data_IF_844191179364
#
_entry.id   IF_844191179364
#
_cell.length_a   1.000
_cell.length_b   1.000
_cell.length_c   1.000
_cell.angle_alpha   90.00
_cell.angle_beta   90.00
_cell.angle_gamma   90.00
#
_symmetry.space_group_name_H-M   'P 1'
#
loop_
_entity.id
_entity.type
_entity.pdbx_description
1 polymer ?
#
# COMPACT_ATOMS: atom_id res chain seq x y z
N UNK A 1 -13.43 -4.17 12.50
CA UNK A 1 -12.68 -5.03 11.66
C UNK A 1 -11.67 -5.89 12.38
N UNK A 2 -11.44 -7.05 11.62
CA UNK A 2 -10.45 -8.09 12.43
C UNK A 2 -9.39 -8.04 11.71
N UNK A 3 -8.25 -8.02 12.00
CA UNK A 3 -6.94 -8.01 10.79
C UNK A 3 -5.99 -8.95 11.72
N UNK A 4 -5.01 -9.13 10.61
CA UNK A 4 -4.04 -9.90 11.13
C UNK A 4 -2.33 -9.70 10.62
N UNK A 5 -1.66 -9.83 11.81
CA UNK A 5 -0.07 -8.91 11.75
C UNK A 5 0.71 -10.47 11.84
N UNK A 6 1.67 -10.51 11.25
CA UNK A 6 2.49 -11.94 11.40
C UNK A 6 3.68 -11.46 10.89
N UNK A 7 4.87 -12.50 10.58
CA UNK A 7 6.20 -12.16 10.04
C UNK A 7 5.53 -12.36 8.05
N UNK A 8 5.20 -11.63 7.20
CA UNK A 8 5.54 -11.65 6.02
C UNK A 8 6.83 -12.78 5.35
N UNK A 9 7.26 -13.25 5.90
CA UNK A 9 8.51 -13.89 5.41
C UNK A 9 7.91 -15.47 5.18
N UNK A 10 7.72 -16.46 4.72
CA UNK A 10 7.59 -17.67 3.83
C UNK A 10 8.65 -18.34 4.51
N UNK A 11 9.82 -17.80 4.17
CA UNK A 11 11.46 -18.01 4.51
C UNK A 11 12.25 -17.05 5.09
N UNK A 12 13.03 -16.92 6.12
CA UNK A 12 14.14 -15.97 6.23
C UNK A 12 15.49 -16.71 6.91
N UNK A 13 16.37 -16.06 6.47
CA UNK A 13 17.73 -16.92 7.02
C UNK A 13 18.31 -15.58 7.42
N UNK A 14 18.64 -15.47 8.17
CA UNK A 14 19.28 -13.92 9.06
C UNK A 14 20.97 -14.01 8.51
N UNK A 15 21.43 -13.03 8.27
CA UNK A 15 22.66 -12.32 8.08
C UNK A 15 23.47 -12.86 9.38
N UNK A 16 24.56 -13.69 9.36
CA UNK A 16 25.34 -14.53 10.25
C UNK A 16 26.31 -14.68 10.47
N UNK A 17 27.22 -14.76 11.08
CA UNK A 17 29.21 -14.85 11.00
C UNK A 17 28.88 -16.18 11.75
N UNK A 18 29.97 -17.10 11.65
CA UNK A 18 29.80 -18.43 12.68
C UNK A 18 31.55 -18.77 13.00
N UNK A 19 31.78 -18.22 14.12
CA UNK A 19 33.61 -18.26 13.77
C UNK A 19 33.72 -19.61 14.30
N UNK A 20 33.49 -20.28 14.42
CA UNK A 20 33.86 -21.77 14.98
C UNK A 20 34.41 -22.53 13.28
N UNK A 21 33.42 -22.03 12.52
CA UNK A 21 33.59 -22.39 10.87
C UNK A 21 34.19 -21.23 9.95
N UNK A 22 34.40 -19.94 10.27
CA UNK A 22 35.07 -18.81 10.13
C UNK A 22 33.97 -19.16 8.84
N UNK A 23 32.89 -18.89 8.97
CA UNK A 23 31.80 -18.61 7.88
C UNK A 23 30.83 -17.82 8.30
N UNK A 24 30.86 -17.84 6.27
CA UNK A 24 29.76 -16.13 6.70
C UNK A 24 28.35 -16.94 5.55
N UNK A 25 26.90 -16.00 6.61
CA UNK A 25 25.70 -16.61 6.05
C UNK A 25 25.52 -15.22 5.66
N UNK A 26 25.08 -15.27 4.40
CA UNK A 26 24.18 -14.26 3.66
C UNK A 26 22.55 -14.36 4.32
N UNK A 27 22.05 -13.23 4.08
CA UNK A 27 20.89 -13.09 4.42
C UNK A 27 20.22 -13.52 3.10
N UNK A 28 19.14 -14.66 3.54
CA UNK A 28 18.13 -15.10 2.41
C UNK A 28 16.94 -15.01 2.45
N UNK A 29 15.84 -14.54 2.18
CA UNK A 29 14.35 -14.69 2.28
C UNK A 29 13.13 -14.77 1.38
N UNK A 30 12.29 -15.19 1.51
CA UNK A 30 11.24 -15.34 0.42
C UNK A 30 10.01 -14.57 1.46
N UNK A 31 9.23 -13.18 0.75
CA UNK A 31 7.88 -12.73 1.06
C UNK A 31 7.37 -13.57 0.79
N UNK A 32 6.05 -13.37 1.38
CA UNK A 32 4.58 -13.79 1.02
C UNK A 32 4.09 -12.82 0.61
N UNK A 33 3.49 -12.22 -0.14
CA UNK A 33 2.61 -11.09 -0.59
C UNK A 33 1.26 -11.19 -0.16
N UNK A 34 0.54 -12.47 0.41
CA UNK A 34 -0.45 -12.10 1.21
C UNK A 34 -0.56 -11.43 2.64
N UNK A 35 0.46 -12.37 3.26
CA UNK A 35 0.52 -11.49 4.43
C UNK A 35 1.21 -9.99 4.77
N UNK A 36 2.05 -10.08 3.90
CA UNK A 36 2.52 -8.44 3.46
C UNK A 36 1.24 -7.63 3.50
N UNK A 37 0.06 -8.15 2.61
CA UNK A 37 -0.86 -7.15 2.03
C UNK A 37 -1.92 -7.04 3.86
N UNK A 38 -1.83 -8.06 4.46
CA UNK A 38 -2.91 -8.28 5.66
C UNK A 38 -1.99 -7.09 6.43
N UNK A 39 -0.88 -7.02 6.99
CA UNK A 39 -0.14 -6.13 7.93
C UNK A 39 -0.40 -4.56 7.28
N UNK A 40 -0.22 -4.29 5.36
CA UNK A 40 -0.99 -3.45 5.69
C UNK A 40 -2.02 -2.47 5.79
N UNK A 41 -2.80 -3.90 5.24
CA UNK A 41 -4.50 -3.11 5.91
C UNK A 41 -4.54 -3.32 7.34
N UNK A 42 -4.24 -4.06 8.61
CA UNK A 42 -4.17 -4.08 9.89
C UNK A 42 -3.54 -2.84 10.08
N UNK A 43 -2.54 -1.81 9.46
CA UNK A 43 -2.12 -0.78 9.82
C UNK A 43 -2.90 0.23 9.27
N UNK A 44 -3.02 0.07 8.37
CA UNK A 44 -4.42 1.50 7.93
C UNK A 44 -5.86 1.50 8.42
N UNK A 45 -6.39 0.52 9.31
CA UNK A 45 -7.32 -0.41 9.41
C UNK A 45 -7.09 0.84 11.09
N UNK A 46 -6.40 0.81 11.57
CA UNK A 46 -5.81 1.24 13.21
C UNK A 46 -5.50 2.89 12.95
N UNK A 47 -5.45 3.49 11.60
CA UNK A 47 -5.27 4.99 11.39
C UNK A 47 -6.71 5.30 11.33
N UNK A 48 -7.79 4.73 10.21
CA UNK A 48 -8.94 5.04 9.92
C UNK A 48 -10.10 4.76 11.00
N UNK A 49 -9.83 3.93 11.78
CA UNK A 49 -11.51 3.38 12.83
C UNK A 49 -11.13 3.27 14.00
N UNK A 50 -11.84 3.41 14.95
CA UNK A 50 -11.03 2.44 16.64
C UNK A 50 -11.68 1.34 16.76
N UNK A 51 -12.73 0.78 16.09
CA UNK A 51 -12.79 -0.86 16.30
C UNK A 51 -12.31 -1.47 15.56
N UNK A 52 -11.20 -1.78 16.02
CA UNK A 52 -10.27 -3.05 15.20
C UNK A 52 -9.77 -3.37 16.55
N UNK A 53 -9.41 -5.13 15.76
CA UNK A 53 -8.78 -6.16 16.46
C UNK A 53 -7.77 -6.59 15.83
N UNK A 54 -6.74 -6.71 16.23
CA UNK A 54 -5.54 -7.50 15.25
C UNK A 54 -5.31 -8.49 15.86
N UNK A 55 -5.05 -9.71 15.35
CA UNK A 55 -4.66 -10.92 15.67
C UNK A 55 -3.06 -10.88 15.43
N UNK A 56 -2.08 -10.75 16.12
CA UNK A 56 -0.53 -10.93 16.09
C UNK A 56 0.14 -11.86 16.33
N UNK A 57 1.81 -11.83 15.77
CA UNK A 57 2.56 -12.95 16.53
C UNK A 57 3.84 -12.22 17.16
N UNK A 58 4.52 -12.38 17.85
CA UNK A 58 5.87 -11.43 18.28
C UNK A 58 6.29 -10.70 16.96
N UNK A 59 5.78 -10.59 15.60
CA UNK A 59 6.02 -9.48 14.46
C UNK A 59 5.57 -7.98 15.26
N UNK A 60 4.84 -8.15 16.16
CA UNK A 60 4.17 -7.02 16.66
C UNK A 60 5.28 -6.32 17.58
N UNK A 61 6.03 -6.76 18.35
CA UNK A 61 7.16 -5.88 19.03
C UNK A 61 8.50 -6.16 18.34
N UNK A 62 8.56 -6.36 17.04
CA UNK A 62 9.54 -5.78 15.57
C UNK A 62 9.32 -4.73 15.09
N UNK A 63 10.40 -3.23 14.60
CA UNK A 63 10.36 -2.25 14.11
C UNK A 63 9.76 -2.47 13.14
N UNK A 64 8.62 -0.86 12.71
CA UNK A 64 8.37 -0.33 11.62
C UNK A 64 8.33 1.23 11.78
N UNK A 65 7.88 1.75 10.36
CA UNK A 65 8.36 3.46 10.73
C UNK A 65 7.25 4.19 11.85
N UNK A 66 7.50 4.68 12.12
CA UNK A 66 6.88 5.95 13.16
C UNK A 66 5.22 6.04 12.28
N UNK A 67 4.34 5.45 12.91
CA UNK A 67 2.96 6.13 12.86
C UNK A 67 2.29 7.05 12.35
N UNK A 68 3.31 8.20 13.50
CA UNK A 68 2.71 9.74 12.79
C UNK A 68 3.45 10.01 11.27
N UNK A 69 4.49 9.63 11.04
CA UNK A 69 4.68 9.64 9.88
C UNK A 69 3.95 8.76 8.18
N UNK A 70 3.95 7.19 9.02
CA UNK A 70 2.60 6.65 8.03
C UNK A 70 1.72 7.73 8.01
N UNK A 71 1.00 8.27 8.62
CA UNK A 71 0.10 8.93 8.84
C UNK A 71 0.18 10.07 7.99
N UNK A 72 0.92 10.84 8.29
CA UNK A 72 1.30 12.13 7.81
C UNK A 72 1.79 11.91 6.31
N UNK A 73 1.75 10.74 5.39
CA UNK A 73 1.98 10.62 4.39
C UNK A 73 1.17 10.00 3.49
N UNK A 74 -0.15 9.98 4.11
CA UNK A 74 -1.51 9.58 3.38
C UNK A 74 -1.52 10.57 2.42
N UNK A 75 -1.77 10.17 1.11
CA UNK A 75 -2.76 10.74 0.09
C UNK A 75 -3.95 10.77 0.34
N UNK A 76 -5.22 11.49 0.80
CA UNK A 76 -6.15 11.84 0.58
C UNK A 76 -7.47 12.39 -0.25
N UNK A 77 -7.69 11.94 -1.53
CA UNK A 77 -8.63 12.54 -2.40
C UNK A 77 -9.80 12.55 -2.14
N UNK A 78 -10.42 13.38 -2.48
CA UNK A 78 -11.82 13.38 -2.64
C UNK A 78 -12.51 14.47 -4.55
N UNK A 79 -13.90 13.57 -5.18
CA UNK A 79 -14.54 14.71 -5.30
C UNK A 79 -14.25 16.17 -5.65
N UNK A 80 -14.13 16.68 -6.43
CA UNK A 80 -13.67 18.29 -6.30
C UNK A 80 -12.33 18.72 -6.15
N UNK A 81 -11.93 18.03 -6.06
CA UNK A 81 -10.21 18.79 -4.95
C UNK A 81 -9.36 19.06 -6.35
N UNK A 82 -8.81 20.23 -6.30
CA UNK A 82 -7.92 20.82 -6.70
C UNK A 82 -6.70 20.29 -6.89
N UNK A 83 -6.10 19.44 -7.69
CA UNK A 83 -4.72 18.97 -7.63
C UNK A 83 -4.53 18.45 -9.61
N UNK A 84 -3.07 18.85 -9.53
CA UNK A 84 -2.46 18.15 -11.22
C UNK A 84 -2.54 16.58 -11.33
N UNK A 85 -2.56 16.32 -12.51
CA UNK A 85 -2.59 14.61 -12.71
C UNK A 85 -0.73 14.51 -11.78
N UNK A 86 -0.11 15.03 -12.36
CA UNK A 86 1.06 14.68 -12.46
C UNK A 86 1.70 15.31 -10.77
N UNK A 87 1.03 15.94 -10.04
CA UNK A 87 1.11 16.31 -8.64
C UNK A 87 0.88 14.85 -7.83
N UNK A 88 -0.45 14.65 -8.09
CA UNK A 88 -0.96 13.15 -7.75
C UNK A 88 0.01 11.94 -7.87
N UNK A 89 0.52 11.78 -9.15
CA UNK A 89 1.52 10.94 -9.53
C UNK A 89 2.72 10.97 -9.03
N UNK A 90 3.73 12.26 -8.59
CA UNK A 90 4.59 12.09 -7.40
C UNK A 90 4.00 11.87 -6.25
N UNK A 91 2.65 12.64 -5.78
CA UNK A 91 2.40 12.30 -4.47
C UNK A 91 2.30 10.23 -4.12
N UNK A 92 2.41 9.93 -4.90
CA UNK A 92 2.18 8.68 -5.22
C UNK A 92 3.59 7.48 -5.25
N UNK A 93 4.66 8.68 -5.68
CA UNK A 93 5.52 8.03 -5.95
C UNK A 93 6.24 7.73 -4.45
N UNK A 94 5.63 9.46 -3.68
CA UNK A 94 6.94 9.51 -3.05
C UNK A 94 6.33 8.78 -1.62
N UNK A 95 5.42 8.26 -1.55
CA UNK A 95 4.71 6.90 -0.58
C UNK A 95 5.10 5.84 -1.53
N UNK A 96 6.09 5.39 -2.10
CA UNK A 96 6.39 4.44 -2.79
C UNK A 96 5.71 3.71 -3.38
N UNK A 97 4.94 4.11 -4.18
CA UNK A 97 4.05 3.32 -5.05
C UNK A 97 4.89 3.09 -6.41
N UNK A 98 4.87 2.97 -7.59
CA UNK A 98 5.34 2.26 -8.45
C UNK A 98 4.52 2.65 -9.65
N UNK A 99 4.96 3.10 -11.00
CA UNK A 99 4.13 3.38 -11.67
C UNK A 99 4.54 2.26 -12.86
N UNK A 100 3.57 1.80 -13.11
CA UNK A 100 3.69 0.16 -14.02
C UNK A 100 2.21 0.17 -15.23
N UNK A 101 2.11 0.31 -16.31
CA UNK A 101 1.21 0.75 -17.18
C UNK A 101 1.16 -1.12 -17.69
N UNK A 102 1.77 -1.55 -17.59
CA UNK A 102 1.82 -3.27 -18.35
C UNK A 102 1.34 -4.46 -17.51
N UNK A 103 1.89 -4.47 -15.93
CA UNK A 103 1.50 -5.39 -14.84
C UNK A 103 0.90 -4.32 -13.76
N UNK A 104 -0.72 -4.51 -13.58
CA UNK A 104 -0.98 -3.47 -12.79
C UNK A 104 -1.39 -4.81 -11.59
N UNK A 105 -0.50 -4.22 -10.53
CA UNK A 105 -0.59 -5.41 -9.32
C UNK A 105 -0.46 -4.09 -8.22
N UNK A 106 -0.76 -4.49 -7.13
CA UNK A 106 -0.93 -3.89 -5.67
C UNK A 106 0.48 -2.94 -5.39
N UNK A 107 0.52 -1.73 -4.88
CA UNK A 107 1.17 -0.77 -4.86
C UNK A 107 1.95 -0.17 -5.83
N UNK A 108 0.81 -0.21 -6.90
CA UNK A 108 1.46 0.28 -8.68
C UNK A 108 -0.05 0.95 -8.63
N UNK A 109 0.45 2.17 -10.32
CA UNK A 109 -0.76 3.06 -10.66
C UNK A 109 -0.22 3.28 -11.68
N UNK A 110 -1.26 3.19 -12.88
CA UNK A 110 -1.24 3.59 -14.19
C UNK A 110 -2.30 4.91 -15.04
N UNK A 111 -1.63 5.17 -15.70
CA UNK A 111 -2.52 6.55 -15.96
C UNK A 111 -2.92 5.65 -17.90
N UNK A 112 -4.18 6.36 -18.13
CA UNK A 112 -4.66 6.15 -19.13
C UNK A 112 -5.37 7.91 -19.47
N UNK A 113 -5.14 8.59 -20.09
CA UNK A 113 -5.20 9.67 -20.27
C UNK A 113 -5.62 10.77 -19.19
N UNK A 114 -6.55 10.95 -19.02
CA UNK A 114 -7.05 11.86 -17.74
C UNK A 114 -8.13 10.85 -16.78
N UNK A 115 -7.40 9.46 -16.80
CA UNK A 115 -7.44 8.65 -15.67
C UNK A 115 -6.18 7.77 -15.28
N UNK A 116 -6.14 8.22 -13.29
CA UNK A 116 -5.25 7.44 -13.03
C UNK A 116 -5.99 6.16 -12.00
N UNK A 117 -5.40 4.71 -12.08
CA UNK A 117 -6.02 3.59 -11.76
C UNK A 117 -4.97 3.51 -10.32
N UNK A 118 -4.83 3.14 -9.53
CA UNK A 118 -4.28 2.98 -8.08
C UNK A 118 -4.63 1.68 -7.44
N UNK A 119 -3.99 1.18 -7.16
CA UNK A 119 -3.76 -0.16 -6.60
C UNK A 119 -3.16 -0.50 -5.66
N UNK A 120 -4.36 -0.44 -3.65
CA UNK A 120 -3.57 0.02 -2.80
C UNK A 120 -2.46 -1.26 -2.22
N UNK A 121 -1.56 -0.75 -1.74
CA UNK A 121 -1.19 -1.91 -1.08
C UNK A 121 -1.58 -2.93 -0.11
N UNK A 122 -3.26 -2.20 0.77
CA UNK A 122 -3.74 -2.76 1.39
C UNK A 122 -4.76 -3.96 1.24
N UNK A 123 -5.19 -3.78 -0.69
CA UNK A 123 -6.20 -4.55 -1.21
C UNK A 123 -5.55 -6.11 -2.25
N UNK A 124 -6.51 -6.94 -2.65
CA UNK A 124 -6.08 -7.84 -3.07
C UNK A 124 -6.98 -7.63 -4.99
N UNK A 125 -8.23 -7.37 -4.55
CA UNK A 125 -8.92 -7.48 -5.72
C UNK A 125 -9.88 -5.84 -6.37
N UNK A 126 -9.56 -5.16 -5.68
CA UNK A 126 -10.17 -3.81 -5.95
C UNK A 126 -8.87 -2.53 -6.23
N UNK A 127 -8.82 -2.03 -6.96
CA UNK A 127 -8.38 -0.90 -7.53
C UNK A 127 -8.96 0.52 -7.36
N UNK A 128 -8.68 1.71 -7.42
CA UNK A 128 -9.09 3.04 -7.41
C UNK A 128 -8.92 3.93 -8.54
N UNK A 129 -10.33 3.70 -9.46
CA UNK A 129 -9.89 4.88 -10.61
C UNK A 129 -10.47 5.98 -10.46
N UNK A 130 -9.14 7.33 -10.34
CA UNK A 130 -9.47 8.47 -10.06
C UNK A 130 -9.83 9.06 -11.81
N UNK A 131 -10.97 9.87 -12.10
CA UNK A 131 -10.87 10.73 -13.64
C UNK A 131 -10.43 12.16 -12.84
N UNK A 132 -10.12 12.95 -13.96
CA UNK A 132 -9.59 14.11 -13.84
C UNK A 132 -10.35 15.08 -14.90
N UNK A 133 -10.65 16.17 -14.74
CA UNK A 133 -11.38 17.05 -15.55
C UNK A 133 -10.51 18.59 -15.19
N UNK A 134 -9.30 18.52 -16.50
CA UNK A 134 -8.22 19.70 -16.15
C UNK A 134 -7.39 19.18 -14.72
N UNK A 135 -7.42 20.13 -14.00
CA UNK A 135 -6.31 19.88 -12.82
C UNK A 135 -7.40 19.92 -11.59
N UNK A 136 -8.53 19.38 -11.54
CA UNK A 136 -9.81 19.11 -11.12
C UNK A 136 -10.12 17.47 -11.10
N UNK A 137 -10.29 16.64 -9.59
CA UNK A 137 -10.82 15.20 -9.77
C UNK A 137 -12.55 15.32 -9.75
N UNK A 138 -13.18 14.78 -11.06
CA UNK A 138 -14.15 14.39 -11.07
C UNK A 138 -15.26 13.03 -10.63
N UNK A 139 -14.41 12.31 -10.20
CA UNK A 139 -14.73 11.49 -9.82
C UNK A 139 -13.82 10.43 -9.36
N UNK A 140 -14.12 9.44 -8.07
CA UNK A 140 -13.48 8.37 -7.70
C UNK A 140 -14.24 6.86 -8.12
N UNK A 141 -13.83 5.98 -8.34
CA UNK A 141 -14.47 4.78 -8.52
C UNK A 141 -13.72 3.68 -7.97
N UNK A 142 -14.35 2.87 -7.07
CA UNK A 142 -13.39 1.26 -6.94
C UNK A 142 -14.25 0.60 -8.24
N UNK A 143 -12.92 -0.26 -8.46
CA UNK A 143 -13.00 -1.37 -9.60
C UNK A 143 -12.23 -2.67 -9.66
N UNK A 144 -12.84 -3.59 -10.09
CA UNK A 144 -11.91 -4.86 -10.07
C UNK A 144 -10.89 -4.47 -10.72
N UNK A 145 -9.85 -5.25 -9.72
CA UNK A 145 -7.99 -4.99 -10.94
C UNK A 145 -8.23 -5.60 -12.23
N UNK A 146 -8.54 -7.00 -12.19
CA UNK A 146 -8.67 -7.74 -13.58
C UNK A 146 -9.68 -7.27 -14.68
N UNK A 147 -11.05 -7.08 -14.17
CA UNK A 147 -11.99 -6.94 -15.40
C UNK A 147 -11.95 -5.62 -15.67
N UNK A 148 -11.84 -4.49 -14.68
CA UNK A 148 -12.41 -3.31 -14.87
C UNK A 148 -13.50 -2.45 -14.79
N UNK A 149 -14.32 -3.92 -13.79
CA UNK A 149 -16.10 -3.25 -13.50
C UNK A 149 -15.92 -2.74 -12.74
N UNK A 150 -16.55 -1.66 -13.02
CA UNK A 150 -16.71 -0.85 -11.81
C UNK A 150 -18.11 -1.60 -10.34
N UNK A 151 -17.17 -1.21 -9.01
CA UNK A 151 -17.96 -1.79 -8.52
C UNK A 151 -19.02 -0.41 -7.41
N UNK A 152 -18.53 0.96 -7.83
CA UNK A 152 -18.96 1.51 -6.53
C UNK A 152 -18.20 3.02 -7.21
N UNK A 153 -18.88 4.30 -6.99
CA UNK A 153 -18.51 5.64 -6.44
C UNK A 153 -17.98 5.92 -4.84
N UNK A 154 -16.67 6.44 -4.63
CA UNK A 154 -16.70 6.72 -3.62
C UNK A 154 -16.47 7.91 -3.37
N UNK A 155 -16.80 8.88 -1.93
CA UNK A 155 -16.53 10.92 -2.10
C UNK A 155 -15.10 10.60 -1.42
N UNK A 156 -14.14 9.44 -0.30
CA UNK A 156 -13.33 9.92 -0.03
C UNK A 156 -12.90 8.60 -0.13
N UNK A 157 -11.09 8.92 -0.80
CA UNK A 157 -10.28 7.95 -0.87
C UNK A 157 -8.73 7.91 0.36
N UNK A 158 -8.61 7.60 1.29
CA UNK A 158 -7.28 7.61 1.46
C UNK A 158 -6.25 6.81 1.38
N UNK A 159 -5.15 6.71 0.29
CA UNK A 159 -3.95 6.14 0.17
C UNK A 159 -2.84 6.06 1.01
N UNK A 160 -2.61 5.02 1.67
CA UNK A 160 -1.31 5.13 2.68
C UNK A 160 -0.25 4.51 1.76
N UNK A 161 0.62 4.46 2.38
CA UNK A 161 2.01 4.27 1.80
C UNK A 161 2.58 2.56 1.96
N UNK A 162 2.95 2.15 0.32
CA UNK A 162 2.89 0.83 0.26
C UNK A 162 3.94 0.28 0.90
N UNK A 163 4.66 1.02 1.68
CA UNK A 163 5.85 0.11 2.80
C UNK A 163 5.45 1.04 3.77
N UNK A 164 5.67 -0.15 5.35
CA UNK A 164 5.27 0.81 6.42
C UNK A 164 6.80 1.34 6.37
N UNK A 165 7.93 1.60 5.95
CA UNK A 165 9.28 1.99 6.13
C UNK A 165 9.43 3.43 4.93
N UNK A 166 8.35 4.94 5.33
CA UNK A 166 8.63 6.01 4.72
C UNK A 166 9.76 6.39 5.02
N UNK A 167 10.62 6.91 3.87
CA UNK A 167 11.87 7.77 4.56
C UNK A 167 11.94 9.33 3.59
#
# INVERSE_FOLDING_TARGET
AVEYFVSYYDYYQPEAYVPSSDTYIEKDSSVNDEIDKLRHSATSALLERNDVIVVASVSCIYGLGSPKEYADSVVSLRPGLEISRDKLLNDLVDIQFERNDIDFQRGRFRVRGDVVEIFPASRDEHAFRVEFFGDEIDRIREVEALTGQVLGEVDHLAIFPATHFVT
#
